data_IF_116806568462
#
_entry.id   IF_116806568462
#
_cell.length_a   1.000
_cell.length_b   1.000
_cell.length_c   1.000
_cell.angle_alpha   90.00
_cell.angle_beta   90.00
_cell.angle_gamma   90.00
#
_symmetry.space_group_name_H-M   'P 1'
#
loop_
_entity.id
_entity.type
_entity.pdbx_description
1 polymer ?
#
# COMPACT_ATOMS: atom_id res chain seq x y z
N UNK A 1 -32.07 18.63 29.12
CA UNK A 1 -31.91 18.33 27.55
C UNK A 1 -32.49 17.05 27.33
N UNK A 2 -33.53 17.24 26.34
CA UNK A 2 -33.70 15.48 26.00
C UNK A 2 -32.66 15.30 24.56
N UNK A 3 -32.10 14.26 25.03
CA UNK A 3 -31.31 13.90 23.30
C UNK A 3 -32.30 13.57 22.02
N UNK A 4 -31.86 14.90 21.21
CA UNK A 4 -32.71 14.20 20.22
C UNK A 4 -32.52 13.47 19.20
N UNK A 5 -31.84 12.36 19.67
CA UNK A 5 -32.04 10.99 19.08
C UNK A 5 -33.24 10.30 19.98
N UNK A 6 -34.36 10.05 18.84
CA UNK A 6 -35.16 8.77 19.87
C UNK A 6 -35.03 7.18 19.65
N UNK A 7 -36.04 6.98 19.93
CA UNK A 7 -35.99 5.27 20.67
C UNK A 7 -35.14 4.04 19.29
N UNK A 8 -35.32 5.03 18.42
CA UNK A 8 -35.68 4.24 16.78
C UNK A 8 -34.04 3.87 16.42
N UNK A 9 -33.13 4.88 17.27
CA UNK A 9 -31.73 4.65 16.45
C UNK A 9 -30.90 3.74 17.39
N UNK A 10 -31.49 2.69 17.86
CA UNK A 10 -30.90 1.56 19.45
C UNK A 10 -31.35 0.31 18.40
N UNK A 11 -32.08 0.30 17.69
CA UNK A 11 -32.16 -0.95 16.73
C UNK A 11 -30.95 -1.72 16.47
N UNK A 12 -30.11 -2.22 17.30
CA UNK A 12 -29.03 -2.81 17.32
C UNK A 12 -29.53 -3.67 15.74
N UNK A 13 -28.90 -3.06 14.53
CA UNK A 13 -29.05 -4.06 13.11
C UNK A 13 -28.11 -5.36 13.59
N UNK A 14 -28.96 -6.40 13.72
CA UNK A 14 -28.00 -7.57 13.78
C UNK A 14 -28.12 -8.22 12.15
N UNK A 15 -26.55 -7.43 12.05
CA UNK A 15 -25.70 -7.90 10.73
C UNK A 15 -26.19 -9.93 10.93
N UNK A 16 -26.27 -10.19 9.85
CA UNK A 16 -26.68 -11.45 10.03
C UNK A 16 -25.29 -11.60 9.96
N UNK A 17 -24.73 -13.39 10.81
CA UNK A 17 -23.29 -13.73 10.87
C UNK A 17 -22.67 -14.21 9.32
N UNK A 18 -21.62 -13.42 9.73
CA UNK A 18 -20.75 -13.48 8.01
C UNK A 18 -20.08 -14.81 7.86
N UNK A 19 -20.81 -15.64 7.25
CA UNK A 19 -20.54 -17.44 6.28
C UNK A 19 -19.03 -17.12 5.94
N UNK A 20 -18.53 -18.46 6.25
CA UNK A 20 -17.11 -18.67 5.89
C UNK A 20 -17.42 -18.60 4.02
N UNK A 21 -18.77 -18.81 3.26
CA UNK A 21 -18.65 -18.97 2.37
C UNK A 21 -18.53 -17.45 1.44
N UNK A 22 -19.41 -16.13 2.20
CA UNK A 22 -18.79 -14.77 1.85
C UNK A 22 -17.63 -14.61 1.91
N UNK A 23 -16.49 -15.23 2.40
CA UNK A 23 -15.27 -14.18 2.51
C UNK A 23 -15.09 -15.19 1.67
N UNK A 24 -14.84 -16.47 0.94
CA UNK A 24 -14.61 -16.98 -0.45
C UNK A 24 -15.32 -15.80 -1.61
N UNK A 25 -16.09 -15.55 -1.81
CA UNK A 25 -17.00 -14.58 -2.42
C UNK A 25 -15.86 -13.80 -3.12
N UNK A 26 -15.21 -12.96 -1.87
CA UNK A 26 -13.81 -11.87 -2.34
C UNK A 26 -12.96 -12.30 -3.13
N UNK A 27 -12.93 -13.34 -2.87
CA UNK A 27 -11.57 -14.12 -3.93
C UNK A 27 -12.09 -13.78 -5.69
N UNK A 28 -13.37 -14.14 -5.70
CA UNK A 28 -13.77 -13.73 -7.29
C UNK A 28 -13.88 -12.49 -7.46
N UNK A 29 -13.71 -11.95 -6.41
CA UNK A 29 -13.86 -10.40 -7.17
C UNK A 29 -12.19 -9.95 -7.67
N UNK A 30 -11.59 -9.77 -8.98
CA UNK A 30 -10.94 -9.73 -9.74
C UNK A 30 -10.38 -8.51 -9.24
N UNK A 31 -10.84 -6.93 -8.93
CA UNK A 31 -10.13 -6.51 -8.87
C UNK A 31 -9.92 -6.76 -7.10
N UNK A 32 -10.53 -7.17 -6.33
CA UNK A 32 -10.19 -7.47 -4.87
C UNK A 32 -8.87 -8.29 -4.69
N UNK A 33 -9.09 -8.86 -5.47
CA UNK A 33 -7.81 -9.87 -5.72
C UNK A 33 -6.33 -9.39 -6.00
N UNK A 34 -6.75 -8.82 -7.07
CA UNK A 34 -4.87 -7.62 -7.82
C UNK A 34 -4.75 -6.89 -6.75
N UNK A 35 -5.95 -6.14 -6.12
CA UNK A 35 -5.26 -5.18 -5.44
C UNK A 35 -4.56 -5.45 -3.96
N UNK A 36 -4.85 -6.65 -3.73
CA UNK A 36 -4.60 -7.25 -2.58
C UNK A 36 -3.21 -7.97 -2.53
N UNK A 37 -2.95 -8.37 -3.62
CA UNK A 37 -1.74 -9.12 -4.54
C UNK A 37 -0.85 -7.25 -4.68
N UNK A 38 -1.18 -6.56 -5.51
CA UNK A 38 -0.45 -5.64 -5.64
C UNK A 38 0.23 -4.51 -4.16
N UNK A 39 -0.96 -4.70 -3.20
CA UNK A 39 -0.92 -3.94 -1.63
C UNK A 39 0.22 -5.13 -1.19
N UNK A 40 0.51 -6.18 -1.14
CA UNK A 40 1.22 -7.21 -0.53
C UNK A 40 2.78 -7.44 -1.05
N UNK A 41 2.92 -6.63 -2.55
CA UNK A 41 4.21 -6.57 -2.74
C UNK A 41 4.48 -5.37 -2.58
N UNK A 42 4.05 -4.12 -2.66
CA UNK A 42 4.23 -2.83 -2.12
C UNK A 42 4.55 -3.06 -0.91
N UNK A 43 3.53 -3.68 0.27
CA UNK A 43 4.36 -3.92 1.41
C UNK A 43 5.15 -4.77 2.17
N UNK A 44 5.80 -5.54 0.81
CA UNK A 44 6.73 -6.67 1.05
C UNK A 44 7.99 -5.39 0.83
N UNK A 45 7.96 -4.13 -0.36
CA UNK A 45 8.79 -3.34 -0.57
C UNK A 45 9.46 -2.26 0.72
N UNK A 46 8.16 -2.11 1.11
CA UNK A 46 7.68 -1.06 2.26
C UNK A 46 8.92 -1.81 3.70
N UNK A 47 8.26 -2.60 4.20
CA UNK A 47 8.97 -3.72 4.96
C UNK A 47 10.29 -3.88 5.16
N UNK A 48 10.69 -4.33 3.38
CA UNK A 48 12.03 -4.65 3.53
C UNK A 48 13.10 -3.23 3.71
N UNK A 49 12.48 -2.28 3.06
CA UNK A 49 13.20 -0.83 3.03
C UNK A 49 13.42 -0.40 4.88
N UNK A 50 12.42 -0.63 4.95
CA UNK A 50 11.92 -0.21 6.51
C UNK A 50 13.28 -0.46 7.49
N UNK A 51 13.50 -1.92 6.97
CA UNK A 51 14.12 -2.83 8.57
C UNK A 51 15.48 -2.55 7.68
N UNK A 52 16.20 -2.65 6.51
CA UNK A 52 17.54 -2.49 5.96
C UNK A 52 17.97 -1.53 5.54
N UNK A 53 17.16 -0.02 5.02
CA UNK A 53 17.69 0.84 4.70
C UNK A 53 19.37 1.75 5.70
N UNK A 54 18.46 2.15 7.09
CA UNK A 54 19.11 2.42 8.00
C UNK A 54 20.20 1.67 8.22
N UNK A 55 20.24 0.32 8.01
CA UNK A 55 21.15 -0.26 8.70
C UNK A 55 22.62 -0.27 7.02
N UNK A 56 21.75 -0.54 5.78
CA UNK A 56 22.69 -0.36 4.37
C UNK A 56 23.42 0.71 4.62
N UNK A 57 22.80 1.85 5.37
CA UNK A 57 23.50 3.84 5.15
C UNK A 57 24.29 3.79 5.97
N UNK A 58 24.47 2.81 7.31
CA UNK A 58 25.46 2.66 8.20
C UNK A 58 26.55 2.53 7.83
N UNK A 59 26.67 0.92 7.76
CA UNK A 59 27.18 0.19 6.79
C UNK A 59 28.26 0.05 5.92
N UNK A 60 27.31 0.61 4.70
CA UNK A 60 28.08 0.33 3.13
C UNK A 60 28.07 2.32 2.49
N UNK A 61 27.46 3.21 3.27
CA UNK A 61 27.12 4.49 2.90
C UNK A 61 27.69 5.53 4.10
N UNK A 62 28.19 4.78 5.30
CA UNK A 62 28.71 5.70 6.04
C UNK A 62 29.86 6.83 6.05
N UNK A 63 30.88 6.17 5.05
CA UNK A 63 31.48 7.15 4.21
C UNK A 63 31.63 8.17 3.69
N UNK A 64 29.94 8.63 3.43
CA UNK A 64 29.47 9.35 2.27
C UNK A 64 28.74 10.85 3.39
N UNK A 65 28.81 10.33 4.75
CA UNK A 65 28.47 11.26 6.20
C UNK A 65 29.05 12.24 6.27
N UNK A 66 30.91 12.10 6.02
CA UNK A 66 31.45 12.62 6.47
C UNK A 66 32.10 12.84 7.79
N UNK A 67 31.36 12.78 8.51
CA UNK A 67 31.96 12.08 9.97
C UNK A 67 31.49 10.59 10.42
N UNK A 68 31.85 10.58 11.91
CA UNK A 68 31.40 9.21 12.19
C UNK A 68 30.55 8.40 12.16
N UNK A 69 29.59 7.56 10.86
CA UNK A 69 28.00 7.19 10.73
C UNK A 69 28.15 7.24 12.60
N UNK A 70 26.31 7.93 12.80
CA UNK A 70 25.83 7.53 13.21
C UNK A 70 24.70 6.83 13.50
N UNK A 71 24.04 5.67 13.50
CA UNK A 71 23.07 4.75 13.38
C UNK A 71 21.44 5.40 13.89
N UNK A 72 21.53 6.01 14.96
CA UNK A 72 20.54 6.82 15.39
C UNK A 72 20.03 7.90 15.00
N UNK A 73 21.41 8.87 14.60
CA UNK A 73 21.15 9.93 13.17
C UNK A 73 20.52 9.42 12.20
N UNK A 74 21.02 8.10 11.83
CA UNK A 74 20.67 7.89 10.59
C UNK A 74 18.93 7.44 10.35
N UNK A 75 18.55 6.88 11.40
CA UNK A 75 17.01 6.18 12.40
C UNK A 75 15.92 7.53 12.04
N UNK A 76 16.82 8.36 12.71
CA UNK A 76 15.72 9.99 13.03
C UNK A 76 15.50 10.58 11.88
N UNK A 77 16.13 10.56 10.92
CA UNK A 77 16.32 11.18 9.69
C UNK A 77 15.44 10.35 8.41
N UNK A 78 15.72 9.19 8.71
CA UNK A 78 14.88 8.01 7.63
C UNK A 78 13.26 8.42 8.30
N UNK A 79 13.14 7.65 9.30
CA UNK A 79 12.20 8.26 10.08
C UNK A 79 10.98 9.14 9.92
N UNK A 80 11.83 10.42 10.49
CA UNK A 80 11.11 11.87 9.84
C UNK A 80 11.42 11.89 8.49
N UNK A 81 11.70 11.23 7.36
CA UNK A 81 11.51 11.46 5.92
C UNK A 81 10.06 10.68 5.58
N UNK A 82 10.39 9.13 5.94
CA UNK A 82 8.95 8.06 5.80
C UNK A 82 7.55 9.06 6.38
N UNK A 83 7.86 9.38 7.82
CA UNK A 83 6.59 10.07 8.47
C UNK A 83 6.09 11.17 7.57
N UNK A 84 6.83 12.12 7.26
CA UNK A 84 6.64 13.29 6.31
C UNK A 84 5.87 12.71 4.91
N UNK A 85 7.21 12.08 4.10
CA UNK A 85 6.67 12.02 2.87
C UNK A 85 5.61 10.25 2.74
N UNK A 86 5.19 9.99 3.92
CA UNK A 86 4.00 9.06 3.88
C UNK A 86 2.66 9.85 4.39
N UNK A 87 3.01 10.72 5.12
CA UNK A 87 1.71 11.96 5.26
C UNK A 87 1.49 12.31 4.21
N UNK A 88 1.87 13.39 3.15
CA UNK A 88 1.87 14.15 2.20
C UNK A 88 1.84 13.36 1.10
N UNK A 89 1.91 11.98 0.97
CA UNK A 89 1.89 10.89 -0.17
C UNK A 89 0.26 10.72 0.00
N UNK A 90 0.02 10.03 0.89
CA UNK A 90 -1.24 9.14 1.35
C UNK A 90 -2.38 10.45 1.16
N UNK A 91 -2.34 11.72 1.68
CA UNK A 91 -2.87 13.36 1.46
C UNK A 91 -3.54 12.90 -0.47
N UNK A 92 -2.39 13.45 -1.00
CA UNK A 92 -2.27 13.85 -2.45
C UNK A 92 -2.20 12.71 -2.98
N UNK A 93 -1.81 11.47 -3.00
CA UNK A 93 -2.59 10.33 -3.75
C UNK A 93 -4.29 10.03 -3.48
N UNK A 94 -4.71 10.13 -2.50
CA UNK A 94 -6.15 10.17 -2.75
C UNK A 94 -6.75 11.12 -3.33
N UNK A 95 -6.66 12.66 -3.29
CA UNK A 95 -6.82 13.36 -3.99
C UNK A 95 -6.69 13.35 -5.32
N UNK A 96 -5.64 12.86 -5.85
CA UNK A 96 -5.40 13.05 -7.53
C UNK A 96 -6.48 11.72 -7.44
N UNK A 97 -6.59 10.62 -6.90
CA UNK A 97 -7.17 9.29 -7.98
C UNK A 97 -8.39 9.60 -7.33
N UNK A 98 -9.33 10.64 -6.62
CA UNK A 98 -10.42 11.24 -6.50
C UNK A 98 -10.66 11.69 -7.63
N UNK A 99 -10.18 12.68 -7.93
CA UNK A 99 -9.71 14.00 -9.20
C UNK A 99 -9.86 13.40 -10.35
N UNK A 100 -8.90 12.25 -10.91
CA UNK A 100 -8.89 11.43 -12.06
C UNK A 100 -10.07 10.23 -11.81
N UNK A 101 -10.68 9.98 -10.73
CA UNK A 101 -12.02 8.92 -10.75
C UNK A 101 -13.41 9.77 -11.64
N UNK A 102 -13.29 10.92 -11.57
CA UNK A 102 -14.83 11.62 -11.92
C UNK A 102 -14.31 11.83 -13.29
N UNK A 103 -13.39 11.26 -13.72
CA UNK A 103 -13.44 10.72 -15.66
C UNK A 103 -13.21 9.48 -16.01
N UNK A 104 -12.10 8.82 -15.30
CA UNK A 104 -11.85 7.75 -15.33
C UNK A 104 -12.16 6.35 -14.04
N UNK A 105 -12.94 5.80 -14.55
CA UNK A 105 -13.65 4.35 -13.41
C UNK A 105 -12.21 3.87 -13.05
N UNK A 106 -11.47 3.37 -13.55
CA UNK A 106 -10.22 2.96 -13.80
C UNK A 106 -9.15 3.74 -12.40
N UNK A 107 -9.51 4.90 -12.48
CA UNK A 107 -8.69 5.82 -11.44
C UNK A 107 -8.01 5.51 -10.69
N UNK A 108 -8.29 4.89 -9.30
CA UNK A 108 -7.88 4.35 -8.38
C UNK A 108 -6.54 3.24 -8.37
N UNK A 109 -6.81 2.22 -9.50
CA UNK A 109 -6.05 1.43 -9.81
C UNK A 109 -4.64 2.09 -10.74
N UNK A 110 -5.01 2.68 -11.89
CA UNK A 110 -3.74 3.32 -12.67
C UNK A 110 -3.10 4.59 -11.96
N UNK A 111 -3.62 5.55 -11.25
CA UNK A 111 -2.90 6.30 -10.23
C UNK A 111 -1.57 5.10 -8.71
N UNK A 112 -2.63 4.32 -8.47
CA UNK A 112 -1.53 3.27 -7.66
C UNK A 112 -0.52 3.06 -8.42
N UNK A 113 -0.40 2.35 -9.77
CA UNK A 113 -0.09 1.39 -10.83
C UNK A 113 1.13 2.35 -11.03
N UNK A 114 0.95 3.56 -11.43
CA UNK A 114 2.17 5.12 -11.71
C UNK A 114 2.98 5.11 -10.49
N UNK A 115 2.22 5.32 -9.58
CA UNK A 115 3.10 5.87 -8.29
C UNK A 115 3.79 4.93 -8.49
N UNK A 116 3.53 3.74 -7.66
CA UNK A 116 4.66 3.07 -7.63
C UNK A 116 5.39 2.11 -8.65
N UNK A 117 5.49 2.37 -9.93
CA UNK A 117 5.87 2.80 -10.83
C UNK A 117 7.15 3.51 -11.08
N UNK A 118 7.03 4.74 -10.30
CA UNK A 118 7.64 5.64 -9.89
C UNK A 118 8.94 5.31 -8.91
N UNK A 119 8.43 4.82 -7.98
CA UNK A 119 9.38 4.73 -6.82
C UNK A 119 10.33 3.91 -7.48
N UNK A 120 10.24 2.99 -8.35
CA UNK A 120 11.59 2.04 -9.31
C UNK A 120 12.50 2.65 -8.79
N UNK A 121 12.90 3.60 -10.13
CA UNK A 121 14.00 4.37 -9.98
C UNK A 121 14.61 5.09 -8.93
N UNK A 122 13.93 5.94 -8.32
CA UNK A 122 14.46 6.59 -7.21
C UNK A 122 15.04 5.40 -6.13
N UNK A 123 14.53 4.26 -5.96
CA UNK A 123 14.90 3.54 -5.00
C UNK A 123 15.97 2.47 -5.69
N UNK A 124 16.82 2.78 -6.89
CA UNK A 124 18.16 2.37 -7.67
C UNK A 124 18.63 3.33 -7.71
N UNK A 125 18.16 4.56 -7.72
CA UNK A 125 19.10 5.81 -8.07
C UNK A 125 19.82 6.08 -6.61
N UNK A 126 19.12 6.21 -5.55
CA UNK A 126 19.93 6.07 -4.06
C UNK A 126 21.09 5.22 -3.89
N UNK A 127 20.77 3.91 -4.51
CA UNK A 127 21.82 3.37 -4.20
C UNK A 127 23.41 3.59 -5.03
N UNK A 128 23.13 4.27 -5.62
CA UNK A 128 24.48 4.87 -6.37
C UNK A 128 24.83 6.72 -6.31
N UNK A 129 23.76 7.41 -5.91
CA UNK A 129 23.51 8.75 -5.96
C UNK A 129 24.03 9.03 -4.43
N UNK A 130 25.45 10.11 -4.01
CA UNK A 130 26.11 10.60 -2.95
C UNK A 130 25.04 11.29 -2.15
N UNK A 131 25.31 11.41 -0.90
CA UNK A 131 25.07 12.57 -0.14
C UNK A 131 25.57 13.50 -0.26
N UNK A 132 24.37 14.87 0.11
CA UNK A 132 23.35 14.43 0.49
C UNK A 132 21.80 13.99 -0.23
N UNK A 133 21.97 13.90 -1.78
CA UNK A 133 21.30 13.48 -2.64
C UNK A 133 20.34 12.37 -2.51
N UNK A 134 21.33 11.44 -1.80
CA UNK A 134 20.58 10.40 -1.83
C UNK A 134 19.41 10.51 -0.59
N UNK A 135 18.83 11.34 -0.04
CA UNK A 135 18.21 11.73 1.08
C UNK A 135 16.73 12.40 0.37
N UNK A 136 17.25 12.90 -0.62
CA UNK A 136 16.07 13.22 -1.80
C UNK A 136 15.39 12.10 -2.61
N UNK A 137 16.35 11.18 -3.06
CA UNK A 137 15.87 9.88 -3.53
C UNK A 137 15.10 8.97 -2.83
N UNK A 138 15.63 8.95 -1.14
CA UNK A 138 14.81 8.38 -0.39
C UNK A 138 13.51 8.69 -0.08
N UNK A 139 13.36 9.96 -0.20
CA UNK A 139 12.01 10.63 -0.02
C UNK A 139 11.17 10.51 -1.62
N UNK A 140 11.95 10.64 -2.21
CA UNK A 140 10.73 10.59 -3.50
C UNK A 140 10.16 9.09 -3.13
N UNK A 141 11.52 7.97 -3.37
CA UNK A 141 10.98 6.30 -3.15
C UNK A 141 9.94 5.98 -2.15
N UNK A 142 10.38 6.79 -1.04
CA UNK A 142 8.97 6.44 0.03
C UNK A 142 8.03 7.51 -0.24
N UNK A 143 7.80 8.52 -1.09
CA UNK A 143 6.53 9.39 -1.29
C UNK A 143 5.71 8.44 -2.24
N UNK A 144 6.54 7.79 -3.17
CA UNK A 144 5.48 7.19 -4.23
C UNK A 144 5.17 5.74 -3.92
N UNK A 145 5.86 5.31 -2.81
CA UNK A 145 5.45 4.06 -1.99
C UNK A 145 4.16 4.07 -1.10
N UNK A 146 4.06 5.59 -0.85
CA UNK A 146 3.03 5.72 0.00
C UNK A 146 1.41 5.66 -0.63
N UNK A 147 2.01 6.79 -1.69
CA UNK A 147 1.24 7.66 -3.17
C UNK A 147 -0.13 6.85 -2.85
N UNK A 148 0.10 5.14 -3.21
CA UNK A 148 -1.26 4.60 -3.15
C UNK A 148 -1.77 3.87 -2.52
N UNK A 149 -1.66 4.73 -1.26
CA UNK A 149 -2.13 3.74 0.14
C UNK A 149 -3.53 4.50 0.36
N UNK A 150 -3.88 5.64 -0.07
CA UNK A 150 -5.45 6.63 -0.52
C UNK A 150 -6.36 5.62 -1.46
N UNK A 151 -5.47 5.36 -2.85
CA UNK A 151 -6.78 5.23 -3.65
C UNK A 151 -7.00 3.04 -4.07
N UNK A 152 -5.74 2.85 -3.60
CA UNK A 152 -5.47 1.59 -2.94
C UNK A 152 -7.06 0.85 -1.57
N UNK A 153 -7.31 1.84 -1.13
CA UNK A 153 -7.74 1.31 0.37
C UNK A 153 -9.42 1.87 -0.40
N UNK A 154 -9.14 3.31 -1.20
CA UNK A 154 -10.40 3.13 -1.82
C UNK A 154 -11.33 2.44 -2.77
N UNK A 155 -10.43 2.10 -3.93
CA UNK A 155 -10.66 0.75 -4.61
C UNK A 155 -11.02 -0.38 -3.31
N UNK A 156 -10.74 -0.86 -2.65
CA UNK A 156 -10.56 -1.77 -2.20
C UNK A 156 -12.60 -1.87 -1.49
N UNK A 157 -12.32 -0.81 -0.74
CA UNK A 157 -14.47 0.10 -0.54
C UNK A 157 -15.39 0.10 -0.92
N UNK A 158 -14.67 -0.13 -2.98
CA UNK A 158 -15.96 0.36 -4.22
C UNK A 158 -16.01 -0.79 -4.09
N UNK A 159 -15.19 -1.96 -4.32
CA UNK A 159 -15.24 -3.46 -5.20
C UNK A 159 -15.88 -3.95 -4.26
N UNK A 160 -16.33 -3.99 -2.27
CA UNK A 160 -16.75 -4.73 -1.72
C UNK A 160 -17.79 -4.37 -1.03
N UNK A 161 -19.13 -5.00 -1.66
CA UNK A 161 -20.50 -5.17 -0.95
C UNK A 161 -20.03 -4.64 0.54
N UNK A 162 -21.28 -3.41 1.62
CA UNK A 162 -20.76 -3.02 2.46
C UNK A 162 -21.25 -4.36 3.42
N UNK A 163 -22.14 -5.35 3.59
CA UNK A 163 -22.18 -6.43 4.64
C UNK A 163 -21.26 -7.33 4.57
N UNK A 164 -20.04 -6.86 3.98
CA UNK A 164 -18.67 -7.94 3.91
C UNK A 164 -17.52 -6.77 4.45
N UNK A 165 -17.98 -5.38 3.97
CA UNK A 165 -16.65 -4.95 3.79
C UNK A 165 -15.56 -4.83 4.46
N UNK A 166 -15.94 -4.57 6.08
CA UNK A 166 -15.17 -4.38 7.24
C UNK A 166 -14.51 -5.95 7.37
N UNK A 167 -14.92 -7.25 7.12
CA UNK A 167 -14.45 -8.68 7.23
C UNK A 167 -13.65 -8.78 5.50
N UNK A 168 -13.79 -7.56 4.35
CA UNK A 168 -12.60 -7.47 3.73
C UNK A 168 -10.84 -7.24 3.30
N UNK A 169 -11.67 -5.72 4.94
CA UNK A 169 -10.19 -5.28 5.36
C UNK A 169 -9.55 -5.37 5.86
N UNK A 170 -10.16 -6.37 6.91
CA UNK A 170 -9.39 -7.03 7.92
C UNK A 170 -8.92 -8.26 7.42
N UNK A 171 -9.31 -8.86 6.32
CA UNK A 171 -8.65 -10.23 5.44
C UNK A 171 -7.24 -9.37 4.56
N UNK A 172 -7.68 -8.20 4.15
CA UNK A 172 -6.73 -7.64 3.14
C UNK A 172 -5.65 -7.82 3.87
N UNK A 173 -5.97 -6.75 4.85
CA UNK A 173 -4.65 -6.39 6.12
C UNK A 173 -4.03 -7.44 6.65
N UNK A 174 -4.46 -8.48 7.04
CA UNK A 174 -4.02 -9.75 7.47
C UNK A 174 -3.23 -10.46 6.19
N UNK A 175 -3.85 -10.26 5.12
CA UNK A 175 -2.68 -10.91 3.29
C UNK A 175 -1.44 -10.12 3.77
N UNK A 176 -1.73 -8.66 3.54
CA UNK A 176 -1.08 -7.58 3.21
C UNK A 176 0.35 -7.50 4.29
N UNK A 177 0.27 -7.83 5.41
CA UNK A 177 1.46 -8.30 6.70
C UNK A 177 1.74 -9.67 6.90
N UNK A 178 0.90 -10.25 6.56
CA UNK A 178 1.54 -11.69 6.90
C UNK A 178 2.47 -12.08 5.81
N UNK A 179 2.19 -11.68 4.53
CA UNK A 179 2.99 -12.13 3.17
C UNK A 179 3.95 -11.07 2.74
N UNK A 180 3.45 -10.16 3.23
CA UNK A 180 4.24 -8.60 3.03
C UNK A 180 5.57 -8.43 4.07
N UNK A 181 5.40 -7.68 4.54
CA UNK A 181 5.84 -6.73 5.44
C UNK A 181 6.75 -7.95 6.66
N UNK A 182 5.95 -8.92 6.41
CA UNK A 182 5.97 -10.28 8.12
C UNK A 182 7.70 -11.08 7.22
N UNK A 183 7.60 -11.02 6.27
CA UNK A 183 7.94 -12.27 5.27
C UNK A 183 9.04 -11.29 4.65
N UNK A 184 9.28 -10.11 4.22
CA UNK A 184 10.34 -9.21 3.67
C UNK A 184 11.67 -9.29 4.04
N UNK A 185 11.94 -8.33 5.80
CA UNK A 185 13.00 -8.45 6.35
C UNK A 185 13.83 -9.99 6.48
N UNK A 186 13.50 -10.96 6.97
CA UNK A 186 14.16 -11.86 6.57
C UNK A 186 14.78 -12.38 5.70
N UNK A 187 13.56 -12.52 4.24
CA UNK A 187 14.17 -12.99 2.98
C UNK A 187 14.99 -12.05 2.57
N UNK A 188 14.97 -11.12 2.45
CA UNK A 188 16.19 -9.66 2.13
C UNK A 188 17.23 -9.98 3.24
N UNK A 189 17.14 -10.35 4.37
CA UNK A 189 18.65 -10.51 4.56
C UNK A 189 19.54 -12.01 4.33
N UNK A 190 18.50 -12.65 4.03
CA UNK A 190 19.05 -13.88 3.37
C UNK A 190 19.69 -13.77 2.09
N UNK A 191 19.04 -12.57 0.92
CA UNK A 191 19.79 -12.82 -0.26
C UNK A 191 20.93 -11.66 0.30
N UNK A 192 20.90 -10.79 1.18
CA UNK A 192 21.96 -9.84 1.18
C UNK A 192 23.36 -11.14 1.65
N UNK A 193 23.03 -12.12 2.58
CA UNK A 193 24.05 -12.88 2.75
C UNK A 193 24.55 -13.93 1.84
N UNK A 194 23.47 -14.27 0.98
CA UNK A 194 24.31 -14.82 -0.41
C UNK A 194 24.69 -14.29 -1.17
N UNK A 195 24.81 -12.71 -1.66
CA UNK A 195 25.26 -12.16 -2.85
C UNK A 195 25.42 -10.54 -1.99
N UNK A 196 24.97 -9.68 -2.03
CA UNK A 196 25.47 -8.57 -1.19
C UNK A 196 23.84 -7.87 -0.90
N UNK A 197 23.83 -6.78 0.01
CA UNK A 197 22.86 -5.85 -0.02
C UNK A 197 22.08 -4.98 -1.03
N UNK A 198 23.36 -4.02 -2.00
CA UNK A 198 22.72 -3.96 -3.29
C UNK A 198 21.77 -5.23 -3.75
N UNK A 199 22.34 -6.55 -4.07
CA UNK A 199 21.63 -7.19 -4.88
C UNK A 199 19.93 -7.24 -4.19
N UNK A 200 20.10 -7.43 -3.18
CA UNK A 200 18.52 -7.56 -2.24
C UNK A 200 17.74 -6.13 -2.24
N UNK A 201 18.62 -4.65 -2.34
CA UNK A 201 17.69 -3.69 -2.41
C UNK A 201 17.21 -3.55 -4.08
N UNK A 202 18.06 -4.14 -4.79
CA UNK A 202 17.09 -4.24 -6.54
C UNK A 202 15.96 -5.22 -6.35
N UNK A 203 16.27 -6.41 -5.64
CA UNK A 203 14.82 -6.99 -5.32
C UNK A 203 13.58 -6.22 -5.14
N UNK A 204 14.46 -5.89 -4.04
CA UNK A 204 13.02 -4.99 -2.80
C UNK A 204 12.39 -4.12 -4.42
N UNK A 205 12.99 -3.33 -5.18
CA UNK A 205 12.64 -2.57 -5.97
C UNK A 205 11.74 -3.11 -7.35
N UNK A 206 12.56 -3.93 -7.41
CA UNK A 206 12.06 -5.35 -8.39
C UNK A 206 10.58 -5.68 -8.36
N UNK A 207 10.68 -5.62 -6.75
CA UNK A 207 8.89 -6.15 -6.50
C UNK A 207 7.94 -4.95 -6.61
N UNK A 208 7.89 -3.64 -6.57
CA UNK A 208 7.69 -2.71 -6.89
C UNK A 208 7.02 -2.22 -8.33
N UNK A 209 7.73 -3.12 -9.57
CA UNK A 209 7.08 -3.12 -10.64
C UNK A 209 6.03 -4.54 -10.79
N UNK A 210 6.37 -5.81 -10.06
CA UNK A 210 5.48 -6.38 -9.53
C UNK A 210 3.90 -5.96 -9.41
N UNK A 211 3.64 -5.17 -8.04
CA UNK A 211 2.93 -4.03 -7.33
C UNK A 211 2.22 -3.45 -8.65
N UNK A 212 3.26 -2.64 -9.75
CA UNK A 212 2.33 -1.88 -10.36
C UNK A 212 2.04 -2.56 -11.83
N UNK A 213 2.37 -4.01 -12.27
CA UNK A 213 1.87 -4.61 -13.16
C UNK A 213 0.28 -5.16 -12.33
N UNK A 214 0.40 -5.38 -11.39
CA UNK A 214 -1.20 -6.06 -10.92
C UNK A 214 -1.73 -4.72 -10.57
N UNK A 215 -1.74 -3.70 -10.28
CA UNK A 215 -2.01 -2.53 -10.37
C UNK A 215 -3.20 -2.12 -12.04
N UNK A 216 -2.40 -1.92 -12.84
CA UNK A 216 -2.32 -1.66 -14.29
C UNK A 216 -3.05 -2.65 -15.08
N UNK A 217 -2.83 -3.90 -14.59
CA UNK A 217 -3.55 -4.66 -14.87
C UNK A 217 -5.04 -4.73 -14.45
N UNK A 218 -4.85 -4.67 -13.35
CA UNK A 218 -6.38 -4.76 -12.73
C UNK A 218 -7.51 -3.71 -12.93
N UNK A 219 -6.56 -2.48 -13.76
CA UNK A 219 -7.59 -1.37 -14.02
C UNK A 219 -8.66 -1.63 -14.88
N UNK A 220 -8.18 -2.04 -15.83
CA UNK A 220 -9.51 -3.16 -16.86
C UNK A 220 -10.67 -3.51 -15.93
N UNK A 221 -10.46 -4.55 -14.34
CA UNK A 221 -11.73 -4.88 -13.69
C UNK A 221 -12.42 -4.04 -13.12
N UNK A 222 -11.84 -2.96 -12.26
CA UNK A 222 -11.95 -2.08 -11.64
C UNK A 222 -13.65 -1.46 -11.93
N UNK A 223 -13.93 -0.87 -12.57
CA UNK A 223 -15.13 0.04 -13.30
C UNK A 223 -16.24 -1.31 -12.96
N UNK A 224 -16.09 -2.06 -13.88
CA UNK A 224 -17.16 -3.09 -13.58
C UNK A 224 -17.46 -3.84 -12.31
N UNK A 225 -16.16 -4.38 -11.76
CA UNK A 225 -16.47 -4.77 -10.01
C UNK A 225 -16.86 -4.18 -9.47
N UNK A 226 -17.06 -2.57 -9.54
CA UNK A 226 -17.42 -1.15 -8.65
C UNK A 226 -19.15 -1.31 -8.90
N UNK A 227 -19.16 -1.45 -10.28
CA UNK A 227 -20.98 -1.82 -10.56
C UNK A 227 -21.53 -2.60 -9.97
N UNK A 228 -20.80 -3.63 -10.40
CA UNK A 228 -21.05 -5.55 -9.28
C UNK A 228 -21.56 -4.76 -7.90
N UNK A 229 -20.46 -4.39 -7.08
CA UNK A 229 -20.93 -4.18 -5.86
C UNK A 229 -22.05 -2.77 -5.49
N UNK A 230 -22.38 -1.84 -6.34
CA UNK A 230 -23.61 -1.38 -5.95
C UNK A 230 -24.98 -1.61 -6.87
N UNK A 231 -24.78 -2.65 -7.15
CA UNK A 231 -25.83 -3.31 -7.46
C UNK A 231 -26.11 -4.33 -6.85
N UNK A 232 -25.41 -5.27 -5.98
CA UNK A 232 -25.68 -6.61 -4.75
C UNK A 232 -26.46 -5.34 -3.88
N UNK A 233 -25.72 -4.42 -3.74
CA UNK A 233 -26.25 -3.40 -2.21
C UNK A 233 -28.01 -2.67 -3.01
N UNK A 234 -28.35 -2.17 -3.87
CA UNK A 234 -29.88 -2.11 -4.98
C UNK A 234 -30.67 -3.48 -4.63
N UNK A 235 -30.25 -4.68 -4.74
CA UNK A 235 -30.86 -5.62 -4.72
C UNK A 235 -31.52 -6.39 -2.93
N UNK A 236 -30.82 -5.84 -2.17
CA UNK A 236 -30.91 -5.56 -0.87
C UNK A 236 -31.24 -4.80 0.07
N UNK A 237 -32.80 -3.75 -0.20
CA UNK A 237 -33.37 -2.50 0.53
C UNK A 237 -33.68 -2.59 1.61
N UNK A 238 -33.62 -3.72 2.67
CA UNK A 238 -34.00 -3.83 3.88
C UNK A 238 -32.62 -3.90 4.39
N UNK A 239 -31.55 -3.79 4.39
CA UNK A 239 -30.01 -4.36 4.73
C UNK A 239 -29.03 -2.42 4.95
N UNK A 240 -29.42 -1.92 4.11
CA UNK A 240 -28.66 -0.20 4.04
C UNK A 240 -29.09 0.71 4.95
#
# INVERSE_FOLDING_TARGET
MRDPRGPRSRAQRHEPPIKIKDIFALFRIRSYVLNTAAMTAMTFAIGGISFWLPRYLFDYRGADFGDAPNLGRINLIFGAITVAAGLIATLLGGWVADRVQRRLPSAYFLVSGIAILLSFPAIIAMLRVPFPWAWILIFVGVFFLFFNTGPSNAALANVTPPAVRATAFALNIFIIHAFGDAISPPLIGWIAGKWNMDAAFVVMAAVTLLASIFWIWGARYLGHDTLLAVESTRQRPGEA
#
